data_IF_294414269666
#
_entry.id   IF_294414269666
#
_cell.length_a   1.000
_cell.length_b   1.000
_cell.length_c   1.000
_cell.angle_alpha   90.00
_cell.angle_beta   90.00
_cell.angle_gamma   90.00
#
_symmetry.space_group_name_H-M   'P 1'
#
loop_
_entity.id
_entity.type
_entity.pdbx_description
1 polymer ?
#
# COMPACT_ATOMS: atom_id res chain seq x y z
N UNK A 1 5.46 -0.90 12.35
CA UNK A 1 5.44 -2.12 11.55
C UNK A 1 5.13 -3.25 12.38
N UNK A 2 5.84 -3.72 13.39
CA UNK A 2 6.00 -4.71 13.81
C UNK A 2 4.33 -5.51 14.58
N UNK A 3 3.71 -4.39 15.09
CA UNK A 3 2.46 -4.17 15.80
C UNK A 3 1.76 -4.62 14.05
N UNK A 4 1.76 -3.75 12.95
CA UNK A 4 0.57 -4.04 11.67
C UNK A 4 0.83 -5.40 11.48
N UNK A 5 2.25 -5.88 11.43
CA UNK A 5 2.50 -7.81 10.61
C UNK A 5 1.45 -8.27 11.75
N UNK A 6 2.26 -8.13 13.06
CA UNK A 6 0.92 -9.46 14.44
C UNK A 6 -0.47 -8.95 13.90
N UNK A 7 -0.87 -7.32 13.93
CA UNK A 7 -2.17 -7.65 13.63
C UNK A 7 -2.40 -8.27 12.07
N UNK A 8 -1.86 -8.53 10.81
CA UNK A 8 -2.33 -8.75 10.13
C UNK A 8 -2.22 -10.15 10.22
N UNK A 9 -1.06 -10.73 10.90
CA UNK A 9 -1.00 -12.19 11.02
C UNK A 9 -2.36 -12.73 11.34
N UNK A 10 -2.84 -11.93 12.73
CA UNK A 10 -3.76 -12.42 13.63
C UNK A 10 -4.94 -12.44 12.90
N UNK A 11 -5.64 -11.13 12.22
CA UNK A 11 -6.33 -11.24 11.31
C UNK A 11 -6.59 -12.56 9.97
N UNK A 12 -5.42 -12.62 9.38
CA UNK A 12 -5.20 -14.04 8.43
C UNK A 12 -5.93 -15.47 9.44
N UNK A 13 -5.17 -15.24 10.77
CA UNK A 13 -5.22 -16.55 11.38
C UNK A 13 -6.82 -16.56 12.27
N UNK A 14 -7.65 -15.13 11.88
CA UNK A 14 -8.62 -15.53 12.56
C UNK A 14 -8.40 -15.56 14.17
N UNK A 15 -7.81 -15.34 14.61
CA UNK A 15 -7.68 -15.42 15.94
C UNK A 15 -7.22 -13.96 16.87
N UNK A 16 -7.98 -13.60 18.25
CA UNK A 16 -8.14 -12.59 19.01
C UNK A 16 -6.38 -12.74 19.95
N UNK A 17 -6.28 -12.24 20.51
CA UNK A 17 -5.61 -11.90 21.69
C UNK A 17 -5.05 -13.40 22.43
N UNK A 18 -6.45 -14.06 22.83
CA UNK A 18 -6.45 -15.09 23.48
C UNK A 18 -6.06 -16.41 22.99
N UNK A 19 -6.17 -16.11 21.58
CA UNK A 19 -6.11 -17.42 20.48
C UNK A 19 -4.40 -17.03 20.12
N UNK A 20 -3.66 -15.64 19.98
CA UNK A 20 -2.15 -15.55 20.65
C UNK A 20 -1.86 -16.51 21.51
N UNK A 21 -2.22 -16.36 22.71
CA UNK A 21 -1.75 -16.67 23.40
C UNK A 21 -1.33 -18.09 23.57
N UNK A 22 -2.90 -19.15 23.54
CA UNK A 22 -2.84 -20.11 23.52
C UNK A 22 -2.09 -21.12 22.14
N UNK A 23 -1.49 -20.51 21.20
CA UNK A 23 -0.66 -20.66 19.99
C UNK A 23 0.77 -20.51 20.41
N UNK A 24 1.06 -19.48 21.03
CA UNK A 24 2.75 -19.01 21.57
C UNK A 24 2.61 -20.34 22.65
N UNK A 25 2.25 -20.58 23.77
CA UNK A 25 1.99 -21.40 24.47
C UNK A 25 2.34 -23.23 23.62
N UNK A 26 1.61 -23.23 22.96
CA UNK A 26 1.66 -24.44 21.99
C UNK A 26 3.17 -25.10 21.46
N UNK A 27 3.64 -23.82 21.14
CA UNK A 27 4.97 -23.68 20.34
C UNK A 27 6.36 -23.05 21.21
N UNK A 28 5.83 -22.92 22.70
CA UNK A 28 6.79 -22.75 23.85
C UNK A 28 7.88 -21.51 23.04
N UNK A 29 6.79 -20.48 22.66
CA UNK A 29 7.47 -18.81 22.41
C UNK A 29 6.61 -17.76 23.31
N UNK A 30 7.37 -17.03 23.55
CA UNK A 30 6.88 -15.68 24.10
C UNK A 30 6.44 -14.64 23.23
N UNK A 31 5.82 -14.00 23.18
CA UNK A 31 4.85 -12.33 22.17
C UNK A 31 6.53 -11.76 21.39
N UNK A 32 7.55 -11.18 23.20
CA UNK A 32 8.71 -11.03 22.39
C UNK A 32 9.40 -11.28 21.75
N UNK A 33 10.00 -12.91 21.38
CA UNK A 33 10.36 -13.63 20.81
C UNK A 33 9.73 -13.56 19.14
N UNK A 34 8.61 -13.93 19.55
CA UNK A 34 7.76 -13.71 17.75
C UNK A 34 7.87 -11.79 17.02
N UNK A 35 8.01 -11.27 18.29
CA UNK A 35 8.30 -9.62 17.45
C UNK A 35 9.89 -9.99 17.44
N UNK A 36 10.55 -10.31 17.81
CA UNK A 36 12.18 -10.22 17.12
C UNK A 36 12.16 -10.87 15.91
N UNK A 37 11.59 -11.83 15.60
CA UNK A 37 11.47 -13.10 14.25
C UNK A 37 10.58 -11.54 13.18
N UNK A 38 9.12 -11.32 13.84
CA UNK A 38 9.36 -10.31 12.60
C UNK A 38 9.72 -8.71 12.39
N UNK A 39 10.90 -8.83 13.81
CA UNK A 39 12.01 -7.24 13.31
C UNK A 39 12.55 -7.00 12.25
N UNK A 40 13.10 -7.98 11.82
CA UNK A 40 14.16 -8.23 10.39
C UNK A 40 12.98 -7.87 9.00
N UNK A 41 11.73 -8.19 9.14
CA UNK A 41 10.66 -8.25 7.92
C UNK A 41 10.34 -6.95 8.15
N UNK A 42 9.52 -6.29 9.53
CA UNK A 42 9.74 -4.86 9.56
C UNK A 42 10.19 -3.82 9.48
N UNK A 43 11.69 -4.09 9.07
CA UNK A 43 13.00 -2.98 9.21
C UNK A 43 12.84 -2.90 7.97
N UNK A 44 12.79 -4.39 6.86
CA UNK A 44 12.91 -4.08 5.03
C UNK A 44 11.86 -3.28 4.74
N UNK A 45 10.18 -3.49 5.28
CA UNK A 45 9.25 -3.21 4.81
C UNK A 45 9.22 -1.31 4.98
N UNK A 46 9.76 -0.83 5.88
CA UNK A 46 9.92 0.39 7.03
C UNK A 46 11.30 1.29 5.83
N UNK A 47 12.13 0.33 5.87
CA UNK A 47 13.19 0.55 4.65
C UNK A 47 12.49 1.36 3.40
N UNK A 48 12.06 0.19 2.66
CA UNK A 48 11.00 0.25 1.37
C UNK A 48 10.50 1.41 1.34
N UNK A 49 9.43 1.50 2.39
CA UNK A 49 8.52 2.51 2.08
C UNK A 49 9.08 4.04 2.17
N UNK A 50 10.60 4.22 2.92
CA UNK A 50 10.96 4.85 3.20
C UNK A 50 11.61 5.54 2.24
N UNK A 51 12.27 4.63 1.43
CA UNK A 51 13.21 4.41 -0.42
C UNK A 51 12.37 5.35 -1.45
N UNK A 52 11.44 4.45 -1.16
CA UNK A 52 10.11 5.02 -2.37
C UNK A 52 9.65 5.99 -2.22
N UNK A 53 9.46 6.54 -0.96
CA UNK A 53 8.80 7.60 -0.71
C UNK A 53 9.82 8.81 -1.61
N UNK A 54 10.75 8.52 -0.94
CA UNK A 54 12.12 9.37 -1.47
C UNK A 54 12.18 9.49 -2.91
N UNK A 55 11.90 8.15 -3.39
CA UNK A 55 12.04 8.50 -4.79
C UNK A 55 10.97 8.91 -5.95
N UNK A 56 9.81 8.67 -4.65
CA UNK A 56 8.50 9.47 -5.38
C UNK A 56 8.66 11.18 -5.37
N UNK A 57 9.07 11.47 -3.84
CA UNK A 57 9.45 13.15 -4.08
C UNK A 57 10.21 13.72 -4.99
N UNK A 58 11.36 12.91 -5.54
CA UNK A 58 12.53 13.34 -5.83
C UNK A 58 12.62 13.05 -7.83
N UNK A 59 11.42 11.82 -8.04
CA UNK A 59 10.84 12.49 -9.82
C UNK A 59 9.23 13.07 -9.81
N UNK A 60 9.24 13.45 -8.19
CA UNK A 60 7.68 14.62 -8.63
C UNK A 60 6.84 13.54 -9.00
N UNK A 61 6.33 12.47 -8.63
CA UNK A 61 5.53 11.61 -8.56
C UNK A 61 4.18 12.22 -7.90
N UNK A 62 3.00 12.76 -8.65
CA UNK A 62 1.98 13.11 -8.24
C UNK A 62 0.92 12.43 -8.87
N UNK A 63 -0.31 12.23 -7.58
CA UNK A 63 -1.52 11.82 -8.01
C UNK A 63 -2.80 12.96 -8.11
N UNK A 64 -3.27 12.79 -8.62
CA UNK A 64 -4.35 14.06 -8.93
C UNK A 64 -5.61 13.52 -8.29
N UNK A 65 -6.80 14.48 -8.28
CA UNK A 65 -8.15 13.89 -7.38
C UNK A 65 -8.38 13.59 -8.82
N UNK A 66 -8.27 13.21 -10.13
CA UNK A 66 -9.28 13.03 -11.22
C UNK A 66 -8.60 10.89 -11.02
N UNK A 67 -7.41 10.91 -10.54
CA UNK A 67 -6.89 9.63 -10.77
C UNK A 67 -7.52 8.73 -9.62
N UNK A 68 -7.29 9.93 -8.25
CA UNK A 68 -8.17 9.06 -7.21
C UNK A 68 -9.57 8.73 -7.63
N UNK A 69 -10.44 9.61 -8.15
CA UNK A 69 -12.06 9.35 -8.61
C UNK A 69 -11.77 8.35 -9.40
N UNK A 70 -10.66 8.10 -10.22
CA UNK A 70 -10.82 6.79 -11.47
C UNK A 70 -10.82 5.37 -10.31
N UNK A 71 -9.60 5.64 -9.75
CA UNK A 71 -9.75 4.14 -8.65
C UNK A 71 -10.67 3.69 -7.80
N UNK A 72 -11.58 4.84 -7.58
CA UNK A 72 -12.55 4.52 -6.51
C UNK A 72 -13.77 4.19 -7.38
N UNK A 73 -13.64 4.48 -8.52
CA UNK A 73 -14.98 3.89 -9.22
C UNK A 73 -14.44 2.43 -9.61
N UNK A 74 -13.33 2.08 -10.07
CA UNK A 74 -13.02 0.90 -10.24
C UNK A 74 -12.78 0.00 -9.25
N UNK A 75 -12.41 0.35 -7.88
CA UNK A 75 -12.42 -0.63 -6.86
C UNK A 75 -14.23 -0.80 -6.37
N UNK A 76 -15.13 0.32 -6.68
CA UNK A 76 -16.22 -0.11 -6.44
C UNK A 76 -17.36 -0.90 -7.80
N UNK A 77 -16.39 -1.37 -9.05
CA UNK A 77 -17.20 -2.05 -9.74
C UNK A 77 -17.44 -3.46 -9.66
N UNK A 78 -16.10 -3.94 -8.66
CA UNK A 78 -15.65 -5.39 -7.86
C UNK A 78 -16.61 -5.72 -7.21
N UNK A 79 -17.54 -4.93 -6.42
CA UNK A 79 -18.46 -5.00 -5.55
C UNK A 79 -20.06 -5.26 -5.65
N UNK A 80 -20.59 -6.42 -5.58
CA UNK A 80 -21.61 -7.03 -6.08
C UNK A 80 -23.41 -6.82 -5.35
N UNK A 81 -22.34 -6.41 -4.05
CA UNK A 81 -23.17 -5.83 -3.12
C UNK A 81 -22.66 -4.58 -2.28
N UNK A 82 -23.88 -3.46 -1.70
CA UNK A 82 -23.35 -2.93 -0.82
C UNK A 82 -22.49 -1.42 -1.22
N UNK A 83 -22.79 -1.56 -2.63
CA UNK A 83 -21.81 -0.61 -3.73
C UNK A 83 -21.68 1.12 -3.32
N UNK A 84 -22.98 1.60 -2.76
CA UNK A 84 -23.25 2.74 -2.23
C UNK A 84 -22.49 2.77 -1.27
N UNK A 85 -22.46 2.09 -0.15
CA UNK A 85 -22.17 2.52 1.14
C UNK A 85 -20.50 2.01 1.21
N UNK A 86 -19.91 1.33 0.12
CA UNK A 86 -18.28 1.26 -0.53
C UNK A 86 -18.17 2.39 -1.09
N UNK A 87 -18.45 3.45 -2.14
CA UNK A 87 -18.32 4.79 -2.11
C UNK A 87 -18.26 5.81 -1.36
N UNK A 88 -19.12 5.67 -0.85
CA UNK A 88 -19.20 6.36 0.47
C UNK A 88 -18.33 6.54 1.63
N UNK A 89 -17.64 5.10 1.56
CA UNK A 89 -16.70 5.05 2.43
C UNK A 89 -15.15 5.51 1.86
N UNK A 90 -15.19 5.03 0.57
CA UNK A 90 -14.12 5.40 -0.10
C UNK A 90 -13.93 6.67 -0.73
N UNK A 91 -15.20 7.24 -0.34
CA UNK A 91 -15.10 8.39 -0.26
C UNK A 91 -14.43 9.87 0.71
N UNK A 92 -14.42 9.16 2.11
CA UNK A 92 -14.09 9.77 2.76
C UNK A 92 -12.11 10.25 2.61
N UNK A 93 -12.33 11.47 3.44
CA UNK A 93 -10.88 12.17 3.75
C UNK A 93 -9.94 10.90 3.64
N UNK A 94 -10.00 10.34 4.42
CA UNK A 94 -8.71 9.24 5.09
C UNK A 94 -9.14 8.01 4.22
N UNK A 95 -9.95 7.79 3.15
CA UNK A 95 -10.05 6.53 2.38
C UNK A 95 -9.01 7.19 1.18
N UNK A 96 -9.41 8.38 0.41
CA UNK A 96 -9.24 8.98 -0.10
C UNK A 96 -7.32 9.41 -0.18
N UNK A 97 -6.88 9.99 0.85
CA UNK A 97 -5.81 9.98 1.12
C UNK A 97 -4.98 8.23 1.21
N UNK A 98 -5.52 7.60 1.70
CA UNK A 98 -5.14 6.12 1.58
C UNK A 98 -4.99 5.60 0.04
N UNK A 99 -5.55 5.94 -0.56
CA UNK A 99 -5.58 5.37 -2.33
C UNK A 99 -4.92 6.36 -2.65
N UNK A 100 -4.57 7.31 -2.40
CA UNK A 100 -3.27 8.30 -2.65
C UNK A 100 -2.23 7.99 -2.71
N UNK A 101 -2.08 7.34 -1.46
CA UNK A 101 -0.52 7.23 -1.03
C UNK A 101 -0.64 5.64 -1.66
N UNK A 102 -1.32 4.93 -2.28
CA UNK A 102 -1.27 3.52 -2.74
C UNK A 102 -0.96 3.88 -4.51
N UNK A 103 -1.69 4.88 -5.02
CA UNK A 103 -1.17 5.44 -6.35
C UNK A 103 0.45 5.65 -6.57
N UNK A 104 0.18 6.55 -5.57
CA UNK A 104 1.33 7.48 -5.61
C UNK A 104 2.95 6.16 -5.87
N UNK A 105 2.74 4.70 -4.92
CA UNK A 105 3.83 4.08 -4.54
C UNK A 105 3.71 3.03 -6.14
N UNK A 106 2.35 2.98 -6.13
CA UNK A 106 2.33 2.08 -7.73
C UNK A 106 3.11 2.87 -9.08
N UNK A 107 3.13 4.06 -9.29
CA UNK A 107 3.31 4.73 -10.29
C UNK A 107 5.09 4.61 -9.73
N UNK A 108 5.31 5.22 -8.72
CA UNK A 108 6.88 4.75 -8.60
C UNK A 108 7.72 3.81 -8.78
N UNK A 109 7.10 2.65 -8.34
CA UNK A 109 7.43 1.30 -9.14
C UNK A 109 7.24 1.26 -10.46
N UNK A 110 6.37 1.73 -11.46
CA UNK A 110 6.16 1.52 -12.39
C UNK A 110 6.83 2.72 -13.08
N UNK A 111 7.64 3.60 -12.53
CA UNK A 111 8.53 4.39 -13.02
C UNK A 111 9.91 3.82 -12.99
N UNK A 112 10.40 3.14 -11.90
CA UNK A 112 11.35 2.35 -11.50
C UNK A 112 11.66 1.09 -12.28
N UNK A 113 10.25 0.55 -12.98
CA UNK A 113 10.76 -0.53 -13.83
C UNK A 113 10.78 0.33 -15.37
N UNK A 114 10.43 1.40 -15.95
CA UNK A 114 10.37 2.28 -17.20
C UNK A 114 12.49 1.93 -16.94
N UNK A 115 12.59 2.59 -15.98
CA UNK A 115 14.47 3.53 -16.12
C UNK A 115 14.81 1.76 -15.77
N UNK A 116 14.42 0.98 -15.19
CA UNK A 116 15.08 -0.12 -15.42
C UNK A 116 15.42 -1.21 -16.71
N UNK A 117 14.12 -0.75 -17.30
CA UNK A 117 13.82 -1.66 -19.05
C UNK A 117 15.04 -0.38 -19.54
N UNK A 118 15.07 1.00 -19.44
CA UNK A 118 16.50 1.69 -20.45
C UNK A 118 14.84 2.13 -21.33
N UNK A 119 13.73 2.82 -20.77
CA UNK A 119 13.01 3.30 -21.45
C UNK A 119 13.23 4.87 -20.54
N UNK A 120 14.12 5.48 -21.28
CA UNK A 120 14.88 7.13 -20.84
C UNK A 120 13.45 7.80 -21.05
N UNK A 121 12.26 7.56 -21.03
CA UNK A 121 11.02 8.88 -21.13
C UNK A 121 10.59 9.89 -20.21
N UNK A 122 11.26 10.93 -20.74
CA UNK A 122 11.25 12.32 -19.68
C UNK A 122 9.64 12.13 -20.15
N UNK A 123 8.87 12.61 -18.85
CA UNK A 123 7.46 12.72 -18.90
C UNK A 123 7.07 14.03 -19.68
N UNK A 124 7.98 15.13 -19.96
CA UNK A 124 7.66 16.41 -20.79
C UNK A 124 6.93 15.79 -22.08
N UNK A 125 7.92 15.05 -22.96
CA UNK A 125 7.18 14.79 -24.13
C UNK A 125 6.11 13.76 -24.47
N UNK A 126 5.30 13.02 -23.79
CA UNK A 126 4.02 12.43 -23.52
C UNK A 126 2.82 13.32 -23.75
N UNK A 127 2.66 14.19 -22.83
CA UNK A 127 1.72 15.47 -23.01
C UNK A 127 1.91 16.13 -24.61
N UNK A 128 2.76 16.18 -25.56
CA UNK A 128 3.03 16.34 -26.78
C UNK A 128 2.18 15.91 -27.65
N UNK A 129 1.98 14.87 -27.62
CA UNK A 129 1.67 13.88 -28.74
C UNK A 129 0.01 13.45 -28.69
N UNK A 130 -0.41 13.47 -27.78
CA UNK A 130 -1.90 13.58 -27.38
C UNK A 130 -2.43 14.86 -27.97
N UNK A 131 -2.28 16.05 -28.24
CA UNK A 131 -2.32 17.42 -28.87
C UNK A 131 -2.28 17.07 -30.27
N UNK A 132 -1.76 16.80 -30.80
CA UNK A 132 -1.96 16.68 -32.76
C UNK A 132 -2.61 15.76 -33.49
#
# INVERSE_FOLDING_TARGET
>A
EINRLLNRQLQQWQMDDKGLEKYLASINKTEEELREELRPLATRRVTRSLVLGKVAEEEKIEVGDPEIDAEIEEMGKSATENKEELQKFLNTPQSRESIKQVLVTQKTIQRLVEIAKGSNIDIEESQKEEKK
#
